data_IF_051277391008
#
_entry.id   IF_051277391008
#
_cell.length_a   1.000
_cell.length_b   1.000
_cell.length_c   1.000
_cell.angle_alpha   90.00
_cell.angle_beta   90.00
_cell.angle_gamma   90.00
#
_symmetry.space_group_name_H-M   'P 1'
#
loop_
_entity.id
_entity.type
_entity.pdbx_description
1 polymer ?
#
# COMPACT_ATOMS: atom_id res chain seq x y z
N UNK A 1 -66.39 21.73 -13.93
CA UNK A 1 -65.54 21.60 -13.74
C UNK A 1 -64.44 21.71 -14.86
N UNK A 2 -63.48 22.18 -15.28
CA UNK A 2 -62.49 22.69 -16.53
C UNK A 2 -61.17 22.21 -16.04
N UNK A 3 -60.92 21.12 -17.03
CA UNK A 3 -59.92 20.16 -16.91
C UNK A 3 -58.00 21.55 -17.15
N UNK A 4 -57.67 21.92 -16.71
CA UNK A 4 -56.65 22.82 -17.28
C UNK A 4 -55.47 21.65 -17.42
N UNK A 5 -55.09 22.26 -19.26
CA UNK A 5 -53.93 21.59 -19.21
C UNK A 5 -52.40 22.09 -19.21
N UNK A 6 -51.91 21.21 -18.20
CA UNK A 6 -50.50 21.30 -17.99
C UNK A 6 -49.73 21.57 -19.28
N UNK A 7 -49.77 22.66 -19.77
CA UNK A 7 -48.75 22.60 -21.35
C UNK A 7 -47.70 22.16 -20.48
N UNK A 8 -46.86 21.06 -20.75
CA UNK A 8 -45.60 20.54 -20.74
C UNK A 8 -44.41 21.38 -21.59
N UNK A 9 -44.13 22.60 -20.98
CA UNK A 9 -43.33 23.47 -21.66
C UNK A 9 -42.40 22.43 -21.82
N UNK A 10 -41.94 22.47 -23.00
CA UNK A 10 -40.36 21.28 -23.79
C UNK A 10 -39.38 21.36 -22.95
N UNK A 11 -38.89 20.53 -22.21
CA UNK A 11 -37.63 20.74 -21.60
C UNK A 11 -36.62 20.87 -22.65
N UNK A 12 -35.95 21.36 -23.29
CA UNK A 12 -35.11 22.00 -24.02
C UNK A 12 -33.90 21.54 -22.53
N UNK A 13 -33.17 20.42 -22.63
CA UNK A 13 -32.02 20.12 -22.61
C UNK A 13 -31.11 20.98 -22.94
N UNK A 14 -30.97 21.85 -21.92
CA UNK A 14 -29.47 22.69 -22.47
C UNK A 14 -28.46 22.52 -22.37
N UNK A 15 -27.67 21.76 -23.25
CA UNK A 15 -26.51 20.95 -23.45
C UNK A 15 -25.67 21.70 -22.86
N UNK A 16 -25.03 21.73 -21.39
CA UNK A 16 -23.99 22.54 -21.27
C UNK A 16 -22.80 22.19 -21.87
N UNK A 17 -22.44 23.84 -22.79
CA UNK A 17 -20.95 23.41 -23.70
C UNK A 17 -19.94 23.11 -22.65
N UNK A 18 -19.29 22.22 -22.56
CA UNK A 18 -18.58 22.02 -21.98
C UNK A 18 -16.81 22.75 -22.02
N UNK A 19 -17.13 23.40 -23.72
CA UNK A 19 -16.42 24.05 -23.88
C UNK A 19 -15.57 25.72 -23.23
N UNK A 20 -16.87 26.05 -22.80
CA UNK A 20 -16.58 27.26 -21.73
C UNK A 20 -16.22 27.78 -20.52
N UNK A 21 -15.41 26.26 -19.67
CA UNK A 21 -14.64 25.99 -18.82
C UNK A 21 -13.43 26.34 -19.28
N UNK A 22 -12.17 26.58 -18.68
CA UNK A 22 -11.10 27.25 -19.20
C UNK A 22 -10.69 25.81 -19.07
N UNK A 23 -9.63 25.11 -20.27
CA UNK A 23 -9.39 24.29 -20.38
C UNK A 23 -8.40 23.54 -19.17
N UNK A 24 -8.90 22.64 -18.11
CA UNK A 24 -8.15 22.32 -17.25
C UNK A 24 -7.19 21.44 -18.13
N UNK A 25 -5.90 21.08 -17.97
CA UNK A 25 -5.06 20.47 -18.66
C UNK A 25 -4.95 18.96 -17.23
N UNK A 26 -5.85 18.09 -17.94
CA UNK A 26 -6.24 16.81 -17.33
C UNK A 26 -4.71 15.71 -17.34
N UNK A 27 -3.88 15.87 -17.83
CA UNK A 27 -2.70 15.36 -18.08
C UNK A 27 -1.60 15.80 -16.54
N UNK A 28 -2.00 17.62 -16.44
CA UNK A 28 -0.82 17.82 -15.42
C UNK A 28 -1.78 17.98 -14.06
N UNK A 29 -3.31 17.34 -14.09
CA UNK A 29 -4.05 16.67 -12.79
C UNK A 29 -3.26 15.10 -12.44
N UNK A 30 -3.15 14.13 -13.87
CA UNK A 30 -2.69 13.10 -13.10
C UNK A 30 -1.40 12.97 -12.72
N UNK A 31 -0.36 13.82 -13.41
CA UNK A 31 1.28 13.76 -13.08
C UNK A 31 1.28 14.35 -11.48
N UNK A 32 0.22 15.21 -11.07
CA UNK A 32 0.04 15.55 -9.56
C UNK A 32 -0.51 14.98 -8.43
N UNK A 33 -1.39 14.20 -9.12
CA UNK A 33 -1.65 13.13 -8.02
C UNK A 33 -1.04 11.92 -7.83
N UNK A 34 -0.14 11.38 -9.21
CA UNK A 34 0.78 10.29 -9.15
C UNK A 34 2.01 10.66 -8.42
N UNK A 35 2.36 11.97 -8.63
CA UNK A 35 3.66 12.56 -7.74
C UNK A 35 2.99 12.45 -6.10
N UNK A 36 2.15 13.02 -5.99
CA UNK A 36 1.51 12.72 -4.44
C UNK A 36 1.63 11.31 -3.91
N UNK A 37 1.13 10.62 -4.74
CA UNK A 37 1.03 9.08 -4.25
C UNK A 37 2.07 8.64 -4.07
N UNK A 38 3.62 8.74 -4.68
CA UNK A 38 5.04 8.94 -4.18
C UNK A 38 4.96 9.07 -3.18
N UNK A 39 4.49 10.11 -3.12
CA UNK A 39 5.28 11.08 -1.71
C UNK A 39 4.77 10.53 -0.81
N UNK A 40 3.56 10.27 -0.60
CA UNK A 40 2.29 9.54 0.24
C UNK A 40 2.86 8.10 0.37
N UNK A 41 3.29 7.35 -0.10
CA UNK A 41 4.25 5.99 -0.20
C UNK A 41 5.43 5.67 0.35
N UNK A 42 6.31 7.05 0.27
CA UNK A 42 7.52 7.07 0.88
C UNK A 42 7.75 7.63 2.24
N UNK A 43 6.64 8.13 2.25
CA UNK A 43 6.24 9.30 3.45
C UNK A 43 5.94 8.25 4.48
N UNK A 44 4.81 7.25 4.87
CA UNK A 44 4.28 5.96 4.95
C UNK A 44 5.68 5.19 5.83
N UNK A 45 5.59 4.35 4.48
CA UNK A 45 6.90 3.54 3.93
C UNK A 45 8.02 3.78 5.49
N UNK A 46 8.78 5.43 5.40
CA UNK A 46 9.59 5.46 6.21
C UNK A 46 9.23 6.36 7.51
N UNK A 47 7.54 7.01 7.89
CA UNK A 47 7.48 6.81 9.43
C UNK A 47 7.30 5.80 10.26
N UNK A 48 6.09 4.44 9.67
CA UNK A 48 6.11 3.61 9.85
C UNK A 48 7.81 2.45 10.34
N UNK A 49 8.68 2.58 9.18
CA UNK A 49 9.55 2.26 10.23
C UNK A 49 10.59 2.35 11.04
N UNK A 50 10.49 4.23 11.38
CA UNK A 50 11.47 4.73 12.02
C UNK A 50 10.58 4.83 13.41
N UNK A 51 9.32 4.79 13.11
CA UNK A 51 7.89 4.88 14.59
C UNK A 51 7.93 3.41 15.03
N UNK A 52 8.65 2.63 14.52
CA UNK A 52 8.11 0.75 15.06
C UNK A 52 6.86 0.82 15.14
N UNK A 53 5.71 1.55 15.16
CA UNK A 53 4.55 1.92 14.82
C UNK A 53 3.44 2.03 14.14
N UNK A 54 2.35 1.37 13.96
CA UNK A 54 1.17 1.74 12.69
C UNK A 54 0.38 2.59 12.69
N UNK A 55 0.35 3.89 12.36
CA UNK A 55 -0.03 5.20 12.26
C UNK A 55 -1.20 5.00 11.50
N UNK A 56 -1.92 4.36 11.65
CA UNK A 56 -3.45 4.37 10.65
C UNK A 56 -4.02 5.60 9.46
N UNK A 57 -3.85 6.47 10.93
CA UNK A 57 -4.41 8.08 10.30
C UNK A 57 -3.81 8.14 8.68
N UNK A 58 -2.36 7.91 8.86
CA UNK A 58 -1.14 7.98 8.01
C UNK A 58 -2.20 7.92 6.63
N UNK A 59 -2.78 6.52 6.37
CA UNK A 59 -3.19 6.45 5.37
C UNK A 59 -4.40 7.25 4.84
N UNK A 60 -5.20 7.81 5.97
CA UNK A 60 -6.46 8.53 5.68
C UNK A 60 -5.61 10.13 5.08
N UNK A 61 -4.66 10.40 5.62
CA UNK A 61 -3.85 11.63 5.16
C UNK A 61 -3.27 11.85 4.11
N UNK A 62 -2.85 10.41 3.39
CA UNK A 62 -2.30 9.85 2.23
C UNK A 62 -3.34 10.62 0.85
N UNK A 63 -4.58 9.78 1.27
CA UNK A 63 -5.81 10.41 0.64
C UNK A 63 -6.17 11.51 0.18
N UNK A 64 -5.99 12.52 1.40
CA UNK A 64 -6.38 13.90 1.43
C UNK A 64 -5.23 14.59 0.54
N UNK A 65 -3.97 14.07 0.85
CA UNK A 65 -2.73 14.99 -0.24
C UNK A 65 -2.68 14.31 -1.23
N UNK A 66 -3.31 13.03 -1.98
CA UNK A 66 -3.15 12.96 -3.40
C UNK A 66 -4.71 13.25 -4.29
N UNK A 67 -5.97 13.50 -3.60
CA UNK A 67 -6.95 14.19 -3.74
C UNK A 67 -6.50 15.59 -4.23
N UNK A 68 -6.15 16.34 -3.06
CA UNK A 68 -5.74 17.85 -3.10
C UNK A 68 -4.98 18.33 -4.15
N UNK A 69 -3.67 17.30 -4.54
CA UNK A 69 -2.73 17.56 -5.57
C UNK A 69 -3.41 17.40 -6.78
N UNK A 70 -4.41 16.58 -7.07
CA UNK A 70 -5.64 16.43 -8.20
C UNK A 70 -6.26 17.66 -8.01
N UNK A 71 -6.95 17.93 -7.22
CA UNK A 71 -7.73 19.83 -7.60
C UNK A 71 -6.53 20.84 -7.61
N UNK A 72 -5.48 21.17 -7.07
CA UNK A 72 -4.67 22.04 -7.37
C UNK A 72 -4.53 22.32 -8.40
N UNK A 73 -3.85 21.05 -9.12
CA UNK A 73 -3.53 20.98 -10.91
C UNK A 73 -4.98 20.90 -11.82
N UNK A 74 -6.23 21.49 -10.86
CA UNK A 74 -7.24 21.11 -12.08
C UNK A 74 -7.88 20.21 -12.58
N UNK A 75 -7.41 19.48 -11.64
CA UNK A 75 -8.52 18.15 -11.75
C UNK A 75 -9.77 17.78 -11.57
N UNK A 76 -10.89 17.46 -12.41
CA UNK A 76 -12.54 17.54 -11.42
C UNK A 76 -13.12 16.31 -13.11
N UNK A 77 -14.16 16.15 -12.59
CA UNK A 77 -15.16 15.05 -12.79
C UNK A 77 -14.70 13.52 -12.18
N UNK A 78 -15.98 12.85 -12.63
CA UNK A 78 -15.69 11.51 -12.02
C UNK A 78 -14.52 10.82 -12.12
N UNK A 79 -13.92 11.33 -13.52
CA UNK A 79 -12.92 9.56 -13.72
C UNK A 79 -11.44 10.36 -12.91
N UNK A 80 -11.58 11.52 -12.78
CA UNK A 80 -10.21 11.87 -12.02
C UNK A 80 -10.37 11.91 -10.58
N UNK A 81 -11.63 11.63 -10.03
CA UNK A 81 -12.21 11.40 -9.09
C UNK A 81 -12.29 9.55 -8.52
N UNK A 82 -12.16 8.83 -9.57
CA UNK A 82 -12.05 7.50 -9.57
C UNK A 82 -10.31 7.57 -9.87
N UNK A 83 -9.31 8.39 -10.23
CA UNK A 83 -8.13 7.92 -10.60
C UNK A 83 -7.28 8.10 -9.34
N UNK A 84 -7.72 9.43 -8.64
CA UNK A 84 -7.18 9.65 -7.50
C UNK A 84 -7.45 8.80 -6.18
N UNK A 85 -8.74 8.39 -6.42
CA UNK A 85 -9.13 6.88 -5.42
C UNK A 85 -7.97 5.59 -5.43
N UNK A 86 -7.91 5.67 -6.68
CA UNK A 86 -7.06 4.46 -6.91
C UNK A 86 -5.42 4.92 -6.49
N UNK A 87 -4.99 5.75 -7.33
CA UNK A 87 -3.71 6.19 -6.36
C UNK A 87 -3.36 6.32 -5.16
N UNK A 88 -4.57 6.53 -4.27
CA UNK A 88 -4.29 6.27 -3.19
C UNK A 88 -4.32 5.12 -2.60
N UNK A 89 -5.25 4.32 -2.88
CA UNK A 89 -5.03 2.52 -2.48
C UNK A 89 -3.74 2.33 -3.09
N UNK A 90 -3.12 2.80 -3.97
CA UNK A 90 -1.79 1.95 -4.71
C UNK A 90 -0.56 2.64 -3.65
N UNK A 91 -0.45 3.98 -3.54
CA UNK A 91 0.24 4.79 -2.93
C UNK A 91 -0.03 3.73 -1.23
N UNK A 92 -1.07 3.73 -0.55
CA UNK A 92 -1.18 3.09 0.71
C UNK A 92 -0.59 1.50 0.84
N UNK A 93 -0.82 1.16 -0.37
CA UNK A 93 -0.41 -0.91 -0.47
C UNK A 93 1.19 -0.84 -0.63
N UNK A 94 1.92 0.05 -1.04
CA UNK A 94 3.16 0.58 -1.48
C UNK A 94 4.04 1.04 -0.23
N UNK A 95 2.86 2.12 0.05
CA UNK A 95 3.64 2.84 1.99
C UNK A 95 3.53 1.75 2.32
N UNK A 96 2.90 0.17 2.91
CA UNK A 96 2.92 -0.41 3.56
C UNK A 96 3.90 -2.02 3.19
N UNK A 97 3.92 -2.10 2.00
CA UNK A 97 4.93 -2.62 1.56
C UNK A 97 6.67 -2.67 1.78
N UNK A 98 6.73 -0.95 1.15
CA UNK A 98 7.97 -0.49 1.71
C UNK A 98 8.16 -0.48 3.63
N UNK A 99 7.27 -0.33 4.10
CA UNK A 99 7.70 -0.36 5.74
C UNK A 99 8.29 -1.95 6.39
N UNK A 100 7.42 -2.78 5.66
CA UNK A 100 7.57 -4.47 6.00
C UNK A 100 9.07 -5.03 5.31
N UNK A 101 9.58 -4.48 4.33
CA UNK A 101 10.68 -4.90 4.20
C UNK A 101 11.92 -4.10 3.89
N UNK A 102 11.46 -3.26 4.51
CA UNK A 102 12.71 -2.32 5.85
C UNK A 102 12.93 -2.53 6.73
N UNK A 103 11.65 -2.84 7.60
CA UNK A 103 12.04 -3.86 9.05
C UNK A 103 12.62 -5.24 9.10
N UNK A 104 11.99 -5.49 7.85
CA UNK A 104 12.71 -7.54 7.46
C UNK A 104 14.17 -7.32 7.25
N UNK A 105 14.63 -6.20 6.66
CA UNK A 105 16.52 -5.54 6.01
C UNK A 105 17.14 -5.37 7.21
N UNK A 106 16.82 -4.31 7.82
CA UNK A 106 16.93 -3.70 9.29
C UNK A 106 17.33 -5.09 10.17
N UNK A 107 16.22 -6.24 10.70
CA UNK A 107 16.36 -6.89 11.47
C UNK A 107 17.56 -7.73 11.10
N UNK A 108 17.35 -8.33 9.71
CA UNK A 108 18.57 -9.31 9.77
C UNK A 108 19.92 -8.93 8.87
N UNK A 109 19.78 -7.28 9.54
CA UNK A 109 21.57 -6.85 9.99
C UNK A 109 21.84 -6.04 11.33
N UNK A 110 21.05 -6.66 12.04
CA UNK A 110 20.79 -6.51 13.43
C UNK A 110 21.94 -7.10 14.61
N UNK A 111 22.24 -6.86 15.30
CA UNK A 111 23.18 -7.68 16.60
C UNK A 111 22.20 -8.83 16.75
N UNK A 112 20.64 -8.77 16.86
CA UNK A 112 20.16 -9.91 17.41
C UNK A 112 20.19 -10.95 16.28
N UNK A 113 19.76 -10.67 15.25
CA UNK A 113 20.17 -11.39 14.06
C UNK A 113 21.42 -12.24 13.90
N UNK A 114 23.04 -11.51 14.16
CA UNK A 114 24.00 -11.94 14.60
C UNK A 114 23.74 -13.13 15.19
N UNK A 115 23.46 -12.84 16.42
CA UNK A 115 23.53 -13.99 17.63
C UNK A 115 22.73 -15.20 16.86
N UNK A 116 21.38 -15.28 16.17
CA UNK A 116 20.68 -16.20 15.52
C UNK A 116 21.78 -17.08 14.59
N UNK A 117 22.61 -16.07 13.61
CA UNK A 117 23.25 -16.73 12.38
C UNK A 117 24.59 -17.55 12.99
N UNK A 118 25.59 -16.74 13.97
CA UNK A 118 26.40 -17.44 15.13
C UNK A 118 25.76 -18.76 15.64
N UNK A 119 24.64 -18.88 16.05
CA UNK A 119 23.77 -20.15 16.16
C UNK A 119 23.86 -21.00 15.32
N UNK A 120 23.27 -20.32 14.12
CA UNK A 120 22.81 -21.31 13.36
C UNK A 120 24.59 -22.33 12.18
N UNK A 121 25.39 -21.46 12.35
CA UNK A 121 26.74 -22.02 12.23
C UNK A 121 27.17 -22.47 13.17
N UNK A 122 26.96 -22.34 14.43
CA UNK A 122 27.51 -23.69 14.97
C UNK A 122 26.67 -24.66 15.15
N UNK A 123 25.81 -25.07 14.91
CA UNK A 123 24.53 -26.13 14.44
C UNK A 123 24.89 -26.55 13.07
N UNK A 124 25.40 -25.97 12.21
CA UNK A 124 25.76 -26.51 10.94
C UNK A 124 27.22 -27.30 11.13
N UNK A 125 28.28 -26.48 11.82
CA UNK A 125 29.00 -27.29 12.26
C UNK A 125 28.86 -28.71 12.86
N UNK A 126 28.12 -28.56 14.34
CA UNK A 126 28.00 -29.78 15.03
C UNK A 126 27.01 -31.03 13.91
N UNK A 127 25.98 -30.42 13.20
CA UNK A 127 25.35 -31.25 12.34
C UNK A 127 26.34 -31.92 11.03
N UNK A 128 27.06 -31.13 10.81
CA UNK A 128 28.40 -31.72 10.03
C UNK A 128 29.29 -32.78 10.72
N UNK A 129 29.36 -32.83 12.16
CA UNK A 129 30.69 -33.38 12.93
C UNK A 129 29.92 -34.84 12.59
N UNK A 130 28.31 -35.19 12.48
CA UNK A 130 27.49 -36.32 12.61
C UNK A 130 27.89 -37.48 11.51
N UNK A 131 28.49 -36.56 10.57
CA UNK A 131 28.85 -37.39 9.48
C UNK A 131 28.10 -37.19 8.24
N UNK A 132 28.02 -37.99 6.97
CA UNK A 132 27.40 -37.78 5.57
C UNK A 132 25.67 -38.30 6.11
N UNK A 133 25.71 -39.54 6.66
CA UNK A 133 24.67 -40.25 6.95
C UNK A 133 24.35 -40.82 8.70
N UNK A 134 23.90 -39.72 9.25
CA UNK A 134 23.59 -39.76 10.77
C UNK A 134 22.36 -40.72 11.18
N UNK A 135 22.82 -42.01 11.80
CA UNK A 135 21.39 -42.40 12.20
C UNK A 135 20.67 -41.54 13.04
N UNK A 136 19.51 -42.13 13.37
CA UNK A 136 17.81 -41.40 14.11
C UNK A 136 18.21 -41.48 15.31
N UNK A 137 19.20 -42.38 15.95
CA UNK A 137 19.67 -41.44 17.51
C UNK A 137 20.71 -40.75 17.16
N UNK A 138 21.43 -40.59 16.96
CA UNK A 138 22.43 -39.41 16.44
C UNK A 138 21.57 -37.68 15.99
N UNK A 139 20.76 -38.25 15.46
CA UNK A 139 19.96 -37.20 15.05
C UNK A 139 19.13 -36.78 15.88
N UNK A 140 18.20 -37.50 16.92
CA UNK A 140 17.82 -37.23 18.05
C UNK A 140 17.98 -36.27 19.16
N UNK A 141 19.87 -37.00 19.18
CA UNK A 141 20.42 -36.26 20.49
C UNK A 141 20.66 -35.41 19.43
N UNK A 142 21.16 -34.85 18.77
CA UNK A 142 21.79 -33.44 18.10
C UNK A 142 19.88 -32.57 18.32
N UNK A 143 19.20 -33.18 18.13
CA UNK A 143 17.63 -32.29 17.98
C UNK A 143 17.62 -31.98 19.65
N UNK A 144 17.47 -32.46 20.44
CA UNK A 144 17.64 -32.53 21.98
C UNK A 144 18.33 -31.68 22.47
N UNK A 145 19.86 -31.71 22.17
CA UNK A 145 21.44 -30.81 22.66
C UNK A 145 21.12 -29.43 21.49
N UNK A 146 20.49 -29.65 20.66
CA UNK A 146 20.58 -27.94 20.11
C UNK A 146 19.07 -26.97 20.14
N UNK A 147 18.45 -27.89 20.90
CA UNK A 147 16.88 -27.31 21.48
C UNK A 147 16.27 -26.91 20.06
N UNK A 148 16.25 -27.70 18.98
CA UNK A 148 15.76 -27.73 18.11
C UNK A 148 13.78 -28.89 18.02
N UNK A 149 13.34 -27.79 17.57
CA UNK A 149 11.57 -28.34 18.00
C UNK A 149 11.23 -30.15 17.95
N UNK A 150 10.76 -30.17 19.48
CA UNK A 150 11.30 -31.72 19.92
C UNK A 150 9.38 -32.12 18.77
N UNK A 151 8.74 -31.32 18.32
CA UNK A 151 7.64 -31.71 17.70
C UNK A 151 8.02 -32.67 16.33
N UNK A 152 9.22 -32.35 15.81
CA UNK A 152 9.31 -32.87 14.49
C UNK A 152 10.54 -34.40 14.79
N UNK A 153 9.96 -35.46 13.74
CA UNK A 153 11.04 -36.85 13.64
C UNK A 153 12.12 -36.38 13.25
N UNK A 154 12.99 -37.19 13.56
CA UNK A 154 14.76 -37.42 13.30
C UNK A 154 14.84 -37.32 11.57
N UNK A 155 13.12 -38.13 10.79
CA UNK A 155 13.25 -38.49 9.41
C UNK A 155 13.12 -37.29 8.68
N UNK A 156 11.67 -36.15 9.56
CA UNK A 156 11.68 -34.71 9.09
C UNK A 156 12.84 -34.13 9.51
N UNK A 157 13.47 -34.22 10.50
CA UNK A 157 14.59 -33.38 10.33
C UNK A 157 15.81 -33.40 9.50
N UNK A 158 16.15 -34.82 9.35
CA UNK A 158 17.11 -34.82 7.89
C UNK A 158 16.16 -34.38 6.44
N UNK A 159 14.79 -34.53 6.38
CA UNK A 159 14.17 -34.33 5.02
C UNK A 159 14.16 -32.79 4.55
N UNK A 160 14.07 -31.79 5.76
CA UNK A 160 13.59 -30.57 5.92
C UNK A 160 14.83 -29.63 6.65
N UNK A 161 15.44 -30.00 7.80
CA UNK A 161 16.45 -29.25 8.18
C UNK A 161 18.33 -29.16 7.93
N UNK A 162 18.38 -30.72 7.95
CA UNK A 162 19.60 -31.49 7.62
C UNK A 162 20.34 -30.65 6.56
N UNK A 163 19.88 -30.49 5.42
CA UNK A 163 20.08 -30.02 3.95
C UNK A 163 20.38 -28.31 3.87
N UNK A 164 19.91 -27.61 4.30
CA UNK A 164 20.23 -26.48 4.66
C UNK A 164 21.26 -26.03 6.31
N UNK A 165 21.62 -27.31 7.15
CA UNK A 165 22.57 -26.91 7.82
C UNK A 165 24.25 -27.94 7.38
N UNK A 166 23.64 -28.64 5.99
CA UNK A 166 24.83 -29.17 5.41
C UNK A 166 24.93 -28.39 4.41
N UNK A 167 24.45 -27.44 3.54
CA UNK A 167 25.08 -26.68 2.97
C UNK A 167 25.63 -25.53 3.91
N UNK A 168 24.79 -24.93 5.01
CA UNK A 168 26.16 -23.44 6.08
C UNK A 168 27.19 -24.10 6.37
N UNK A 169 27.38 -25.38 6.51
CA UNK A 169 28.59 -26.05 6.86
C UNK A 169 29.21 -25.96 5.81
N UNK A 170 29.46 -26.40 4.31
CA UNK A 170 30.25 -26.38 3.14
C UNK A 170 30.01 -25.23 2.81
N UNK A 171 29.33 -23.96 2.94
CA UNK A 171 29.25 -22.71 1.87
C UNK A 171 29.96 -21.38 2.92
N UNK A 172 29.66 -21.08 4.27
CA UNK A 172 29.94 -20.82 5.65
C UNK A 172 29.66 -19.63 4.88
N UNK A 173 28.59 -19.31 4.67
CA UNK A 173 27.74 -18.19 4.29
C UNK A 173 27.91 -16.57 4.84
N UNK A 174 28.38 -15.62 4.38
CA UNK A 174 28.69 -14.16 5.13
C UNK A 174 27.34 -13.93 6.10
N UNK A 175 27.29 -13.49 7.06
CA UNK A 175 26.04 -12.66 7.87
C UNK A 175 25.07 -11.78 6.80
N UNK A 176 26.03 -11.25 5.74
CA UNK A 176 25.00 -10.03 5.08
C UNK A 176 24.13 -11.26 4.01
N UNK A 177 25.62 -12.07 3.60
CA UNK A 177 24.76 -13.05 2.29
C UNK A 177 23.52 -14.04 3.44
N UNK A 178 23.48 -14.77 4.27
CA UNK A 178 23.09 -15.43 5.19
C UNK A 178 21.77 -13.98 5.49
N UNK A 179 21.70 -12.57 5.87
CA UNK A 179 20.77 -12.14 5.99
C UNK A 179 19.74 -11.82 5.19
N UNK A 180 20.40 -11.34 4.07
CA UNK A 180 19.76 -11.08 2.43
C UNK A 180 18.41 -12.35 1.96
N UNK A 181 19.35 -13.77 2.25
CA UNK A 181 18.84 -15.15 1.46
C UNK A 181 16.98 -15.33 3.35
N UNK A 182 17.64 -14.89 4.11
CA UNK A 182 16.49 -14.75 5.03
C UNK A 182 15.48 -13.58 5.29
N UNK A 183 15.96 -12.50 4.53
CA UNK A 183 14.70 -11.48 4.21
C UNK A 183 14.13 -11.66 2.67
N UNK A 184 14.93 -12.62 2.09
CA UNK A 184 14.13 -13.16 0.96
C UNK A 184 13.35 -14.46 0.84
N UNK A 185 13.51 -14.97 1.88
CA UNK A 185 12.58 -16.24 2.30
C UNK A 185 11.22 -15.88 3.22
N UNK A 186 11.04 -14.06 3.46
CA UNK A 186 10.26 -13.72 3.95
C UNK A 186 8.88 -13.72 2.46
N UNK A 187 7.73 -14.12 3.23
CA UNK A 187 6.38 -13.59 2.57
C UNK A 187 5.87 -12.07 2.90
N UNK A 188 6.51 -11.40 1.95
CA UNK A 188 6.14 -9.94 2.59
C UNK A 188 4.65 -9.91 2.48
N UNK A 189 3.72 -10.84 1.17
CA UNK A 189 2.18 -10.36 1.10
C UNK A 189 1.07 -11.14 2.69
N UNK A 190 2.42 -12.33 2.76
CA UNK A 190 1.56 -12.98 4.08
C UNK A 190 1.83 -12.10 5.20
N UNK A 191 3.25 -10.88 5.39
CA UNK A 191 3.32 -10.28 6.46
C UNK A 191 2.68 -9.14 6.42
N UNK A 192 2.19 -8.57 5.14
CA UNK A 192 1.15 -7.55 5.14
C UNK A 192 -0.15 -8.31 5.94
N UNK A 193 -0.84 -9.48 5.00
CA UNK A 193 -1.73 -9.78 5.15
C UNK A 193 -2.33 -10.29 7.14
N UNK A 194 -0.98 -10.73 7.68
CA UNK A 194 -1.42 -11.08 9.02
C UNK A 194 -1.25 -9.74 9.93
N UNK A 195 -0.91 -8.74 9.35
CA UNK A 195 -0.42 -7.29 9.82
C UNK A 195 -1.65 -6.37 9.81
N UNK A 196 -2.92 -6.74 8.72
CA UNK A 196 -3.64 -6.43 8.25
C UNK A 196 -5.14 -6.34 9.86
N UNK A 197 -4.88 -4.84 10.63
CA UNK A 197 -5.89 -4.85 11.33
C UNK A 197 -7.35 -4.56 10.52
N UNK A 198 -8.54 -4.91 11.42
CA UNK A 198 -10.02 -4.20 10.83
C UNK A 198 -9.64 -2.78 11.31
N UNK A 199 -9.25 -1.93 11.62
CA UNK A 199 -9.02 -0.40 11.87
C UNK A 199 -7.65 0.03 11.19
N UNK A 200 -6.98 -0.70 10.30
CA UNK A 200 -6.14 -0.66 9.20
C UNK A 200 -7.17 -0.12 7.69
N UNK A 201 -8.30 -1.31 7.75
CA UNK A 201 -9.03 -1.52 6.88
C UNK A 201 -9.98 0.43 6.68
N UNK A 202 -10.58 0.34 8.18
CA UNK A 202 -11.46 1.62 7.90
C UNK A 202 -10.36 2.86 7.59
N UNK A 203 -9.77 3.12 7.94
CA UNK A 203 -8.65 4.33 7.40
C UNK A 203 -8.22 4.26 6.32
N UNK A 204 -7.91 2.94 5.45
CA UNK A 204 -7.76 2.84 4.17
C UNK A 204 -9.44 3.34 3.31
N UNK A 205 -10.38 2.64 3.46
CA UNK A 205 -11.67 2.98 3.50
C UNK A 205 -11.55 5.04 3.33
N UNK A 206 -11.58 5.09 4.67
CA UNK A 206 -11.43 6.64 4.91
C UNK A 206 -10.51 7.68 3.84
N UNK A 207 -9.61 7.15 3.54
CA UNK A 207 -8.15 7.54 2.54
C UNK A 207 -9.02 7.67 1.17
N UNK A 208 -9.31 6.82 0.92
CA UNK A 208 -9.80 6.60 -0.79
C UNK A 208 -10.83 7.45 -0.68
N UNK A 209 -12.09 7.21 0.20
CA UNK A 209 -13.13 8.27 0.21
C UNK A 209 -12.60 9.95 0.17
N UNK A 210 -12.00 9.79 0.84
CA UNK A 210 -11.04 11.44 0.74
C UNK A 210 -10.62 12.16 -0.07
N UNK A 211 -9.93 10.87 -1.23
CA UNK A 211 -9.37 11.10 -2.20
C UNK A 211 -10.31 11.02 -3.07
N UNK A 212 -11.30 10.80 -3.23
CA UNK A 212 -12.70 10.73 -4.14
C UNK A 212 -13.53 11.89 -3.85
N UNK A 213 -13.30 12.14 -2.71
CA UNK A 213 -14.63 13.01 -2.60
C UNK A 213 -14.25 14.83 -2.88
N UNK A 214 -12.84 15.14 -2.31
CA UNK A 214 -12.36 16.30 -2.84
C UNK A 214 -12.01 16.42 -4.06
N UNK A 215 -12.01 16.12 -5.35
CA UNK A 215 -11.95 16.04 -6.25
C UNK A 215 -13.82 15.62 -6.97
N UNK A 216 -14.80 15.30 -6.43
CA UNK A 216 -15.98 15.28 -6.73
C UNK A 216 -16.17 16.68 -6.45
N UNK A 217 -16.17 16.92 -5.28
CA UNK A 217 -16.68 18.36 -4.64
C UNK A 217 -16.13 19.80 -5.35
N UNK A 218 -14.99 19.38 -5.71
CA UNK A 218 -14.66 20.75 -6.65
C UNK A 218 -15.49 20.71 -8.17
N UNK A 219 -15.70 19.45 -8.81
CA UNK A 219 -16.52 19.25 -9.72
C UNK A 219 -17.33 19.68 -9.48
N UNK A 220 -18.33 19.34 -8.64
CA UNK A 220 -19.89 19.94 -7.68
C UNK A 220 -19.72 21.78 -8.18
N UNK A 221 -18.69 22.17 -7.72
CA UNK A 221 -18.56 24.02 -7.47
C UNK A 221 -18.49 24.56 -8.60
N UNK A 222 -17.44 23.70 -9.52
CA UNK A 222 -17.77 24.62 -11.20
C UNK A 222 -18.81 24.29 -11.45
N UNK A 223 -19.70 23.45 -11.52
CA UNK A 223 -21.25 23.30 -12.42
C UNK A 223 -22.11 24.23 -11.42
N UNK A 224 -22.33 24.41 -10.30
CA UNK A 224 -22.91 25.31 -9.49
C UNK A 224 -22.60 26.66 -10.12
N UNK A 225 -20.99 27.07 -9.88
CA UNK A 225 -20.94 28.45 -10.23
C UNK A 225 -21.11 28.82 -11.92
N UNK A 226 -21.37 27.63 -12.78
CA UNK A 226 -21.81 28.27 -14.12
C UNK A 226 -23.01 28.25 -14.37
N UNK A 227 -24.15 27.39 -13.38
CA UNK A 227 -25.25 27.92 -13.42
C UNK A 227 -25.74 29.49 -13.11
N UNK A 228 -25.24 29.59 -11.89
CA UNK A 228 -25.12 30.84 -11.48
C UNK A 228 -24.71 31.73 -12.43
N UNK A 229 -23.79 32.19 -13.29
CA UNK A 229 -23.36 32.89 -14.30
C UNK A 229 -24.18 32.92 -15.40
N UNK A 230 -25.26 32.18 -15.54
CA UNK A 230 -26.01 31.80 -16.87
C UNK A 230 -27.34 32.16 -16.58
N UNK A 231 -27.78 32.38 -14.89
CA UNK A 231 -28.63 33.12 -14.44
C UNK A 231 -28.62 34.31 -14.54
N UNK A 232 -27.83 35.15 -14.38
CA UNK A 232 -27.30 36.35 -14.45
C UNK A 232 -27.31 36.60 -15.62
N UNK A 233 -26.37 36.06 -16.30
CA UNK A 233 -26.41 36.75 -18.09
C UNK A 233 -27.70 36.59 -18.76
N UNK A 234 -28.70 35.72 -18.31
CA UNK A 234 -30.24 35.73 -19.26
C UNK A 234 -30.75 36.46 -18.17
N UNK A 235 -30.49 36.98 -17.09
CA UNK A 235 -31.18 38.45 -16.43
C UNK A 235 -30.64 39.75 -17.28
N UNK A 236 -29.53 39.80 -17.95
CA UNK A 236 -29.07 41.06 -18.40
C UNK A 236 -29.50 40.92 -19.91
N UNK A 237 -29.54 40.98 -20.61
CA UNK A 237 -29.92 40.60 -21.80
C UNK A 237 -31.68 40.79 -21.96
N UNK A 238 -31.47 42.47 -22.58
CA UNK A 238 -33.28 42.72 -22.26
C UNK A 238 -33.71 42.03 -23.46
N UNK A 239 -35.16 41.43 -23.63
CA UNK A 239 -36.03 41.19 -24.62
C UNK A 239 -35.93 42.12 -25.30
N UNK A 240 -34.88 41.73 -26.72
CA UNK A 240 -35.33 42.94 -27.90
C UNK A 240 -36.50 42.57 -28.62
N UNK A 241 -37.50 43.00 -27.90
CA UNK A 241 -38.71 43.38 -28.92
C UNK A 241 -38.79 44.43 -29.87
#
# INVERSE_FOLDING_TARGET
>A
MKAEGDTQRPYHETRIDPAALPSANPNLARIACAAAAIVGALVWGGISFYANREIGWVAWGIGALVGGACVVAGGRGTQMAVTAAILAVASIGVGKYLSITWAVKAYFSSPDAAALYEDQMADAEAWQALGESPDEDAIATFMIEREWNVDMTAAQFREYVGPGLADAAANKPSFDDWGSRMAAEVDVFDAISTDLHPLDLLWVILGIGTAYQIVMRRSQADVTAMQRRRRTRGAAEPSAE
#
